data_IF_795380347258
#
_entry.id   IF_795380347258
#
_cell.length_a   1.000
_cell.length_b   1.000
_cell.length_c   1.000
_cell.angle_alpha   90.00
_cell.angle_beta   90.00
_cell.angle_gamma   90.00
#
_symmetry.space_group_name_H-M   'P 1'
#
loop_
_entity.id
_entity.type
_entity.pdbx_description
1 polymer ?
#
# COMPACT_ATOMS: atom_id res chain seq x y z
N UNK A 1 5.09 28.33 -58.65
CA UNK A 1 4.96 26.34 -58.64
C UNK A 1 6.30 26.73 -57.90
N UNK A 2 6.10 25.46 -56.63
CA UNK A 2 7.20 25.02 -56.17
C UNK A 2 6.47 23.82 -54.98
N UNK A 3 6.85 22.36 -55.07
CA UNK A 3 6.79 21.51 -53.87
C UNK A 3 7.57 20.96 -53.09
N UNK A 4 7.27 20.20 -52.42
CA UNK A 4 7.58 20.43 -51.22
C UNK A 4 8.73 19.33 -50.53
N UNK A 5 9.56 19.63 -49.41
CA UNK A 5 10.58 18.83 -48.54
C UNK A 5 9.49 17.98 -47.79
N UNK A 6 9.21 17.10 -47.68
CA UNK A 6 8.89 16.07 -46.35
C UNK A 6 10.27 15.99 -46.08
N UNK A 7 10.03 15.85 -44.20
CA UNK A 7 11.34 15.62 -43.70
C UNK A 7 10.42 14.33 -42.60
N UNK A 8 10.55 13.43 -43.21
CA UNK A 8 10.27 11.70 -42.91
C UNK A 8 12.03 11.16 -42.67
N UNK A 9 12.61 11.10 -41.57
CA UNK A 9 13.45 10.37 -40.77
C UNK A 9 12.86 9.19 -39.60
N UNK A 10 12.72 8.08 -39.91
CA UNK A 10 12.59 6.90 -38.89
C UNK A 10 14.06 7.08 -37.47
N UNK A 11 13.39 6.03 -36.96
CA UNK A 11 14.53 5.43 -35.14
C UNK A 11 14.07 6.14 -33.95
N UNK A 12 13.84 5.77 -33.20
CA UNK A 12 13.79 4.61 -32.71
C UNK A 12 12.64 3.64 -31.84
N UNK A 13 12.40 2.54 -31.75
CA UNK A 13 11.70 2.67 -30.19
C UNK A 13 12.38 2.64 -28.90
N UNK A 14 11.99 2.65 -27.59
CA UNK A 14 12.20 2.64 -26.80
C UNK A 14 10.72 2.26 -26.27
N UNK A 15 10.29 1.22 -25.90
CA UNK A 15 9.31 0.76 -25.21
C UNK A 15 10.13 0.24 -23.60
N UNK A 16 10.32 1.16 -22.85
CA UNK A 16 10.58 0.87 -21.44
C UNK A 16 10.11 1.33 -20.58
N UNK A 17 8.53 0.76 -19.80
CA UNK A 17 8.07 1.17 -19.09
C UNK A 17 9.29 1.19 -17.49
N UNK A 18 10.53 2.23 -16.92
CA UNK A 18 10.79 1.74 -15.82
C UNK A 18 10.01 2.37 -14.59
N UNK A 19 9.29 1.86 -14.06
CA UNK A 19 8.84 1.49 -12.18
C UNK A 19 8.91 3.21 -12.08
N UNK A 20 7.46 3.61 -12.21
CA UNK A 20 6.71 4.62 -11.12
C UNK A 20 7.38 4.41 -9.79
N UNK A 21 8.28 5.37 -9.41
CA UNK A 21 9.07 5.20 -7.93
C UNK A 21 7.61 4.62 -7.02
N UNK A 22 8.38 3.16 -6.94
CA UNK A 22 6.89 2.65 -5.99
C UNK A 22 7.11 3.68 -4.37
N UNK A 23 5.71 4.61 -4.56
CA UNK A 23 5.53 5.68 -3.66
C UNK A 23 5.45 4.97 -2.12
N UNK A 24 7.11 4.98 -1.63
CA UNK A 24 7.13 4.51 -0.32
C UNK A 24 5.73 5.18 1.09
N UNK A 25 4.89 5.26 -0.02
CA UNK A 25 3.59 5.20 1.23
C UNK A 25 3.04 3.82 0.84
N UNK A 26 2.41 3.68 2.37
CA UNK A 26 1.68 2.28 2.50
C UNK A 26 0.52 2.38 2.28
N UNK A 27 -0.01 1.30 1.28
CA UNK A 27 -0.99 0.54 0.45
C UNK A 27 -2.41 1.28 1.32
N UNK A 28 -2.98 2.17 0.51
CA UNK A 28 -4.63 3.02 1.22
C UNK A 28 -5.44 1.89 0.51
N UNK A 29 -5.32 0.74 -0.34
CA UNK A 29 -6.52 -0.17 -0.66
C UNK A 29 -6.27 -1.56 0.14
N UNK A 30 -7.85 -1.87 0.39
CA UNK A 30 -7.95 -2.60 1.75
C UNK A 30 -7.96 -4.15 0.74
N UNK A 31 -7.11 -5.26 1.09
CA UNK A 31 -6.66 -6.27 0.63
C UNK A 31 -8.11 -7.66 1.09
N UNK A 32 -7.85 -8.27 0.09
CA UNK A 32 -9.23 -9.27 -0.24
C UNK A 32 -9.42 -10.15 1.43
N UNK A 33 -7.99 -10.94 1.71
CA UNK A 33 -7.70 -11.07 2.89
C UNK A 33 -6.69 -10.12 3.83
N UNK A 34 -8.05 -10.03 4.67
CA UNK A 34 -7.15 -8.96 6.16
C UNK A 34 -7.27 -9.82 7.32
N UNK A 35 -6.62 -10.18 8.05
CA UNK A 35 -6.10 -10.83 9.30
C UNK A 35 -6.28 -9.97 10.29
N UNK A 36 -6.98 -11.05 11.24
CA UNK A 36 -7.13 -10.43 12.65
C UNK A 36 -5.92 -9.94 13.13
N UNK A 37 -6.06 -8.90 13.63
CA UNK A 37 -4.40 -8.46 15.02
C UNK A 37 -4.54 -9.59 15.77
N UNK A 38 -3.39 -9.93 16.32
CA UNK A 38 -3.05 -11.00 16.90
C UNK A 38 -1.64 -10.81 17.85
N UNK A 39 -1.61 -11.81 19.21
CA UNK A 39 -0.32 -11.37 19.45
C UNK A 39 0.46 -12.48 19.44
N UNK A 40 2.00 -12.09 19.41
CA UNK A 40 3.22 -13.25 18.91
C UNK A 40 3.03 -13.60 17.44
N UNK A 41 2.24 -12.44 16.73
CA UNK A 41 2.53 -12.67 15.37
C UNK A 41 3.72 -11.50 14.53
N UNK A 42 4.44 -12.24 13.59
CA UNK A 42 5.43 -11.18 12.97
C UNK A 42 5.00 -10.56 11.86
N UNK A 43 4.49 -9.35 11.84
CA UNK A 43 4.03 -8.61 10.97
C UNK A 43 4.86 -7.33 10.01
N UNK A 44 5.31 -7.83 9.06
CA UNK A 44 5.77 -7.05 7.61
C UNK A 44 5.27 -5.68 7.45
N UNK A 45 6.22 -5.06 6.95
CA UNK A 45 6.27 -3.73 6.25
C UNK A 45 4.85 -4.31 5.56
N UNK A 46 3.81 -3.27 5.39
CA UNK A 46 2.38 -3.11 4.75
C UNK A 46 1.68 -4.03 4.89
N UNK A 47 1.86 -5.29 5.86
CA UNK A 47 0.80 -5.88 6.15
C UNK A 47 -0.43 -5.28 6.91
N UNK A 48 -1.55 -6.14 6.37
CA UNK A 48 -2.80 -5.44 7.39
C UNK A 48 -3.54 -6.31 8.08
N UNK A 49 -3.76 -5.99 8.87
CA UNK A 49 -4.85 -6.16 9.85
C UNK A 49 -6.05 -6.16 10.66
N UNK A 50 -6.70 -6.16 10.28
CA UNK A 50 -8.02 -5.80 11.08
C UNK A 50 -8.45 -6.15 12.32
N UNK A 51 -9.28 -5.15 13.15
CA UNK A 51 -9.44 -4.95 14.77
C UNK A 51 -10.83 -4.73 14.84
N UNK A 52 -11.88 -5.27 15.49
CA UNK A 52 -13.28 -5.20 15.66
C UNK A 52 -13.52 -3.93 16.73
N UNK A 53 -13.86 -2.66 16.20
CA UNK A 53 -14.70 -1.71 16.78
C UNK A 53 -16.03 -2.14 17.60
N UNK A 54 -16.03 -1.84 18.79
CA UNK A 54 -17.20 -2.16 19.86
C UNK A 54 -18.60 -0.97 19.26
N UNK A 55 -17.77 0.47 19.02
CA UNK A 55 -18.27 1.82 19.05
C UNK A 55 -18.75 1.89 17.96
N UNK A 56 -18.19 1.43 16.55
CA UNK A 56 -19.04 1.77 14.90
C UNK A 56 -19.47 0.21 15.27
N UNK A 57 -18.75 -0.62 15.82
CA UNK A 57 -20.23 -1.98 15.38
C UNK A 57 -19.04 -2.50 14.27
N UNK A 58 -18.03 -2.42 13.79
CA UNK A 58 -17.43 -2.73 12.31
C UNK A 58 -15.77 -3.19 12.77
N UNK A 59 -15.57 -3.85 11.23
CA UNK A 59 -13.79 -4.14 11.47
C UNK A 59 -13.41 -2.83 10.51
N UNK A 60 -12.39 -2.61 12.12
CA UNK A 60 -11.22 -1.43 11.04
C UNK A 60 -10.02 -1.77 10.71
N UNK A 61 -9.54 -1.80 9.70
CA UNK A 61 -8.29 -2.53 8.64
C UNK A 61 -7.18 -0.89 9.43
N UNK A 62 -6.24 -1.71 9.46
CA UNK A 62 -5.05 -1.28 9.90
C UNK A 62 -3.70 -1.69 9.09
N UNK A 63 -2.68 -0.69 8.32
CA UNK A 63 -1.53 -1.19 7.67
C UNK A 63 -0.55 -0.75 8.81
N UNK A 64 0.63 -2.01 8.11
CA UNK A 64 1.76 -1.84 9.34
C UNK A 64 2.94 -0.67 8.78
N UNK A 65 2.99 -0.14 9.24
CA UNK A 65 4.05 1.47 8.94
C UNK A 65 5.48 0.82 9.18
N UNK A 66 5.67 -0.01 10.66
CA UNK A 66 7.09 -0.78 11.06
C UNK A 66 7.11 -2.00 11.40
N UNK A 67 7.77 -3.06 10.59
CA UNK A 67 8.07 -4.14 10.86
C UNK A 67 8.37 -4.37 12.22
N UNK A 68 7.54 -5.34 13.01
CA UNK A 68 7.71 -5.85 14.42
C UNK A 68 6.68 -7.39 14.64
N UNK A 69 7.06 -7.78 15.61
CA UNK A 69 6.26 -8.76 16.58
C UNK A 69 5.35 -8.69 17.14
N UNK A 70 4.14 -8.77 16.93
CA UNK A 70 2.77 -8.07 17.67
C UNK A 70 3.58 -8.68 19.48
N UNK A 71 3.31 -7.76 20.45
CA UNK A 71 3.23 -8.05 21.83
C UNK A 71 2.28 -6.57 22.02
N UNK A 72 1.99 -6.81 23.51
CA UNK A 72 1.53 -5.70 24.38
C UNK A 72 1.80 -4.42 24.41
N UNK A 73 0.67 -3.50 23.69
CA UNK A 73 1.36 -1.78 23.11
C UNK A 73 1.74 -2.03 21.70
N UNK A 74 1.62 -3.17 21.25
CA UNK A 74 2.20 -2.42 19.94
C UNK A 74 0.59 -2.89 18.52
N UNK A 75 -0.59 -3.11 19.20
CA UNK A 75 -1.96 -2.82 18.59
C UNK A 75 -2.35 -2.04 18.21
N UNK A 76 -2.84 -1.70 16.72
CA UNK A 76 -3.67 -0.64 16.66
C UNK A 76 -4.29 0.02 18.32
N UNK A 77 -4.44 1.30 18.60
CA UNK A 77 -4.44 2.19 17.26
C UNK A 77 -3.10 3.07 17.56
N UNK A 78 -1.67 2.47 17.78
CA UNK A 78 -0.28 2.61 17.81
C UNK A 78 0.43 3.16 16.77
N UNK A 79 0.24 4.54 16.62
CA UNK A 79 0.38 5.36 15.38
C UNK A 79 2.31 4.94 14.94
N UNK A 80 3.15 4.71 16.00
CA UNK A 80 4.60 3.79 15.83
C UNK A 80 4.54 2.65 14.54
N UNK A 81 3.78 2.20 14.69
CA UNK A 81 3.24 0.53 14.11
C UNK A 81 2.16 0.22 12.83
N UNK A 82 1.36 1.81 13.12
CA UNK A 82 -0.06 1.00 12.19
C UNK A 82 -0.64 2.59 12.22
N UNK A 83 -1.58 2.62 10.38
CA UNK A 83 -1.79 3.33 9.80
C UNK A 83 -3.25 2.80 9.38
N UNK A 84 -4.34 3.52 9.90
CA UNK A 84 -5.58 3.52 9.50
C UNK A 84 -5.90 3.49 8.31
N UNK A 85 -6.41 2.28 7.50
CA UNK A 85 -6.80 2.25 6.21
C UNK A 85 -8.58 2.59 5.55
N UNK A 86 -8.84 1.85 6.60
CA UNK A 86 -10.25 2.04 6.36
C UNK A 86 -10.95 0.97 7.20
N UNK A 87 -12.29 0.57 6.51
CA UNK A 87 -13.40 -0.22 7.51
C UNK A 87 -14.22 -1.31 6.53
N UNK A 88 -14.10 -2.19 6.21
CA UNK A 88 -14.67 -3.66 5.96
C UNK A 88 -16.06 -3.20 6.31
#
# INVERSE_FOLDING_TARGET
>A
MSRPIKRASSQLSVNHPLLAMASIHPPTTIDEFTRIWTANVHWRLYEQCGVWDPQTRGVQVWVCVREHNSTQGTEPPNTSFWQYIGRG
#
